data_IF_233443866486
#
_entry.id   IF_233443866486
#
_cell.length_a   1.000
_cell.length_b   1.000
_cell.length_c   1.000
_cell.angle_alpha   90.00
_cell.angle_beta   90.00
_cell.angle_gamma   90.00
#
_symmetry.space_group_name_H-M   'P 1'
#
loop_
_entity.id
_entity.type
_entity.pdbx_description
1 polymer ?
#
# COMPACT_ATOMS: atom_id res chain seq x y z
N UNK A 1 -54.37 41.85 24.73
CA UNK A 1 -53.01 41.46 24.47
C UNK A 1 -52.69 39.89 24.92
N UNK A 2 -53.05 39.10 23.87
CA UNK A 2 -53.04 37.86 24.28
C UNK A 2 -51.49 37.67 24.62
N UNK A 3 -51.16 37.01 26.10
CA UNK A 3 -49.88 36.07 26.49
C UNK A 3 -49.44 35.28 25.45
N UNK A 4 -48.55 35.55 24.33
CA UNK A 4 -47.66 34.28 23.50
C UNK A 4 -47.18 32.86 24.16
N UNK A 5 -47.63 31.85 24.22
CA UNK A 5 -47.59 31.00 24.91
C UNK A 5 -45.81 30.50 24.80
N UNK A 6 -44.50 31.21 24.97
CA UNK A 6 -43.50 30.57 24.63
C UNK A 6 -43.13 29.46 25.09
N UNK A 7 -44.03 28.73 26.06
CA UNK A 7 -43.55 27.44 26.40
C UNK A 7 -43.02 26.27 25.13
N UNK A 8 -44.23 26.41 24.15
CA UNK A 8 -43.69 25.48 22.65
C UNK A 8 -42.18 26.11 22.12
N UNK A 9 -41.99 27.62 22.48
CA UNK A 9 -40.51 28.05 21.67
C UNK A 9 -39.34 27.58 22.39
N UNK A 10 -40.09 27.84 23.40
CA UNK A 10 -38.50 27.20 24.38
C UNK A 10 -38.89 26.07 24.89
N UNK A 11 -39.47 25.24 24.44
CA UNK A 11 -39.08 23.28 24.33
C UNK A 11 -38.72 23.35 23.00
N UNK A 12 -38.72 23.65 21.95
CA UNK A 12 -38.26 23.57 20.91
C UNK A 12 -36.78 23.83 21.01
N UNK A 13 -36.27 24.97 21.60
CA UNK A 13 -34.83 25.70 21.85
C UNK A 13 -33.99 24.14 23.07
N UNK A 14 -34.78 23.98 23.46
CA UNK A 14 -33.88 23.33 24.26
C UNK A 14 -33.83 21.88 23.43
N UNK A 15 -34.72 20.72 23.23
CA UNK A 15 -34.54 19.49 22.05
C UNK A 15 -33.17 20.03 20.70
N UNK A 16 -33.42 21.55 20.40
CA UNK A 16 -32.04 21.52 19.43
C UNK A 16 -31.17 21.63 20.23
N UNK A 17 -30.83 22.56 21.63
CA UNK A 17 -29.82 22.54 22.07
C UNK A 17 -29.20 20.80 22.47
N UNK A 18 -30.02 20.46 22.76
CA UNK A 18 -29.85 18.78 23.51
C UNK A 18 -29.12 17.90 22.16
N UNK A 19 -30.33 17.83 20.91
CA UNK A 19 -30.33 17.29 20.25
C UNK A 19 -28.78 17.56 19.24
N UNK A 20 -27.90 18.82 19.42
CA UNK A 20 -26.55 19.55 18.58
C UNK A 20 -25.45 18.89 19.96
N UNK A 21 -26.07 18.66 20.97
CA UNK A 21 -25.04 18.44 22.07
C UNK A 21 -24.90 16.38 22.07
N UNK A 22 -26.04 15.62 21.35
CA UNK A 22 -25.77 14.75 21.58
C UNK A 22 -24.83 14.48 20.03
N UNK A 23 -25.10 15.46 19.13
CA UNK A 23 -24.04 15.34 17.56
C UNK A 23 -22.93 15.41 17.84
N UNK A 24 -22.60 16.59 19.06
CA UNK A 24 -21.38 16.72 19.17
C UNK A 24 -20.61 15.75 19.84
N UNK A 25 -21.50 14.92 20.68
CA UNK A 25 -20.90 13.57 21.57
C UNK A 25 -20.21 12.54 20.76
N UNK A 26 -20.97 12.50 19.55
CA UNK A 26 -21.43 11.58 18.67
C UNK A 26 -20.24 11.75 17.67
N UNK A 27 -19.94 13.36 17.18
CA UNK A 27 -19.12 13.28 16.32
C UNK A 27 -17.60 13.09 17.15
N UNK A 28 -17.32 13.22 18.46
CA UNK A 28 -16.12 13.42 19.41
C UNK A 28 -15.86 11.70 19.23
N UNK A 29 -16.60 11.16 19.54
CA UNK A 29 -16.55 9.28 19.75
C UNK A 29 -15.97 8.94 18.54
N UNK A 30 -16.79 9.20 17.41
CA UNK A 30 -16.58 8.85 16.34
C UNK A 30 -15.24 9.10 16.00
N UNK A 31 -14.89 10.57 16.38
CA UNK A 31 -13.42 11.07 15.80
C UNK A 31 -12.52 10.70 16.30
N UNK A 32 -12.47 10.05 17.19
CA UNK A 32 -11.44 9.38 18.96
C UNK A 32 -11.20 7.98 18.01
N UNK A 33 -12.65 7.62 17.56
CA UNK A 33 -12.46 6.14 17.08
C UNK A 33 -11.75 6.27 15.75
N UNK A 34 -12.03 6.86 14.93
CA UNK A 34 -10.99 6.98 13.23
C UNK A 34 -9.56 7.57 13.79
N UNK A 35 -9.26 8.18 14.84
CA UNK A 35 -7.86 8.52 14.76
C UNK A 35 -6.95 7.26 15.49
N UNK A 36 -7.65 6.25 15.97
CA UNK A 36 -7.13 4.70 16.28
C UNK A 36 -6.91 4.24 14.89
N UNK A 37 -7.82 4.75 13.81
CA UNK A 37 -7.43 3.51 12.58
C UNK A 37 -6.97 4.56 11.15
N UNK A 38 -5.96 5.92 11.95
CA UNK A 38 -4.92 6.66 11.27
C UNK A 38 -3.68 6.31 11.16
N UNK A 39 -3.33 5.99 9.98
CA UNK A 39 -1.87 5.70 9.69
C UNK A 39 -1.04 6.61 8.94
N UNK A 40 -0.14 6.64 8.84
CA UNK A 40 0.56 7.37 7.61
C UNK A 40 1.95 6.47 7.38
N UNK A 41 1.84 5.85 6.15
CA UNK A 41 2.86 5.11 5.39
C UNK A 41 3.45 5.92 4.66
N UNK A 42 4.82 5.45 4.79
CA UNK A 42 5.88 6.14 3.80
C UNK A 42 6.87 4.56 3.00
N UNK A 43 6.92 4.70 2.09
CA UNK A 43 7.25 3.98 1.12
C UNK A 43 8.61 3.95 0.21
N UNK A 44 9.81 3.29 -0.08
CA UNK A 44 10.79 3.31 -0.95
C UNK A 44 10.35 2.17 -2.26
N UNK A 45 10.39 3.29 -3.24
CA UNK A 45 10.79 4.67 -4.10
C UNK A 45 9.21 5.32 -3.21
N UNK A 46 9.69 6.45 -3.03
CA UNK A 46 8.98 7.74 -2.24
C UNK A 46 7.85 7.58 -2.84
N UNK A 47 6.62 7.37 -1.71
CA UNK A 47 5.39 7.11 -1.76
C UNK A 47 4.61 7.40 -0.66
N UNK A 48 3.54 8.11 0.21
CA UNK A 48 3.69 8.46 1.04
C UNK A 48 1.39 8.58 1.18
N UNK A 49 1.29 7.88 1.85
CA UNK A 49 -0.21 7.46 2.24
C UNK A 49 -0.40 7.84 3.70
N UNK A 50 -1.53 8.93 3.51
CA UNK A 50 -2.54 9.20 4.85
C UNK A 50 -3.58 8.21 4.78
N UNK A 51 -3.80 7.45 5.12
CA UNK A 51 -5.24 6.29 5.52
C UNK A 51 -5.87 6.54 6.82
N UNK A 52 -7.32 6.91 6.56
CA UNK A 52 -7.92 6.80 7.49
C UNK A 52 -9.02 6.17 7.74
N UNK A 53 -8.86 4.96 8.40
CA UNK A 53 -9.36 3.76 8.22
C UNK A 53 -9.47 2.84 6.43
N UNK A 54 -10.37 2.93 6.25
CA UNK A 54 -9.98 2.42 4.51
C UNK A 54 -10.01 3.53 3.38
N UNK A 55 -9.84 4.48 3.86
CA UNK A 55 -9.79 6.02 3.32
C UNK A 55 -8.26 6.34 2.66
N UNK A 56 -7.55 5.87 2.00
CA UNK A 56 -5.92 6.35 1.95
C UNK A 56 -6.20 7.89 0.73
N UNK A 57 -5.37 8.56 0.72
CA UNK A 57 -4.80 9.19 0.32
C UNK A 57 -2.93 9.91 -0.37
N UNK A 58 -3.15 9.64 -1.58
CA UNK A 58 -1.89 10.31 -1.66
C UNK A 58 -1.15 11.64 -1.46
N UNK A 59 -0.11 11.65 -0.68
CA UNK A 59 0.78 12.75 -0.03
C UNK A 59 2.09 12.71 -0.28
N UNK A 60 2.35 12.16 -1.25
CA UNK A 60 3.75 11.98 -1.97
C UNK A 60 4.08 13.63 -2.13
N UNK A 61 2.97 14.28 -3.01
CA UNK A 61 3.61 15.43 -3.19
C UNK A 61 4.26 16.68 -2.02
N UNK A 62 3.54 16.08 -0.53
CA UNK A 62 3.76 16.91 0.33
C UNK A 62 4.62 16.61 1.17
N UNK A 63 5.83 15.43 0.36
CA UNK A 63 7.31 15.28 1.25
C UNK A 63 7.81 16.04 2.43
N UNK A 64 7.37 17.64 2.13
CA UNK A 64 8.49 18.32 2.64
C UNK A 64 7.57 17.80 4.27
N UNK A 65 6.91 18.26 4.27
CA UNK A 65 5.93 18.15 5.87
C UNK A 65 6.17 16.56 6.60
N UNK A 66 6.70 15.65 5.89
CA UNK A 66 6.86 14.30 6.81
C UNK A 66 8.64 14.65 7.27
N UNK A 67 9.48 15.46 6.50
CA UNK A 67 10.90 15.45 7.09
C UNK A 67 10.85 15.72 8.55
N UNK A 68 12.19 14.93 8.58
CA UNK A 68 12.68 15.75 10.42
C UNK A 68 11.53 15.56 11.48
N UNK A 69 10.76 13.58 11.13
CA UNK A 69 9.71 13.59 11.96
C UNK A 69 10.65 12.17 12.12
N UNK A 70 10.00 11.54 13.39
CA UNK A 70 10.35 10.30 13.76
C UNK A 70 9.47 9.07 13.08
N UNK A 71 9.39 8.06 13.00
CA UNK A 71 8.14 7.21 12.28
C UNK A 71 8.74 5.80 12.89
N UNK A 72 8.17 5.05 12.97
CA UNK A 72 8.26 3.51 13.36
C UNK A 72 9.05 3.11 12.19
N UNK A 73 10.02 2.20 11.87
CA UNK A 73 11.23 1.94 10.77
C UNK A 73 11.16 0.65 10.39
N UNK A 74 10.60 0.22 9.34
CA UNK A 74 10.82 -1.25 9.21
C UNK A 74 11.86 -1.22 8.05
N UNK A 75 13.23 -1.97 7.57
CA UNK A 75 14.18 -2.08 6.50
C UNK A 75 14.76 -3.57 6.47
N UNK A 76 14.10 -3.71 5.23
CA UNK A 76 14.48 -5.39 4.76
C UNK A 76 13.02 -6.08 6.05
N UNK A 77 12.22 -6.12 6.03
CA UNK A 77 11.15 -7.33 6.59
C UNK A 77 11.62 -6.94 8.30
N UNK A 78 12.48 -5.76 9.12
CA UNK A 78 12.99 -6.11 10.20
C UNK A 78 12.63 -4.66 10.91
N UNK A 79 11.81 -4.75 11.76
CA UNK A 79 11.44 -3.20 13.01
C UNK A 79 12.51 -3.17 13.79
N UNK A 80 13.24 -1.94 13.16
CA UNK A 80 14.45 -1.26 13.71
C UNK A 80 13.96 0.14 15.09
N UNK A 81 12.80 -0.01 14.97
CA UNK A 81 12.29 1.18 16.09
C UNK A 81 11.86 2.29 15.34
N UNK A 82 12.00 3.29 16.20
CA UNK A 82 12.04 4.95 15.83
C UNK A 82 12.80 5.32 15.11
N UNK A 83 12.78 6.00 13.96
CA UNK A 83 13.97 6.74 13.20
C UNK A 83 13.55 7.85 12.54
N UNK A 84 14.45 9.27 12.49
CA UNK A 84 14.26 10.30 11.51
C UNK A 84 13.86 10.19 10.24
N UNK A 85 13.26 10.70 9.31
CA UNK A 85 13.68 10.32 7.77
C UNK A 85 14.08 12.06 7.30
N UNK A 86 14.46 12.12 6.63
CA UNK A 86 14.91 12.85 6.07
C UNK A 86 14.31 12.75 4.26
N UNK A 87 14.00 13.57 3.53
CA UNK A 87 13.79 13.11 1.77
C UNK A 87 14.77 14.62 1.32
N UNK A 88 15.65 14.33 0.30
CA UNK A 88 16.47 15.22 -0.34
C UNK A 88 15.72 15.21 -1.99
N UNK A 89 14.83 16.82 -1.81
CA UNK A 89 14.32 16.50 -3.51
C UNK A 89 15.19 16.47 -4.70
N UNK A 90 16.32 17.44 -4.19
CA UNK A 90 17.08 17.40 -5.16
C UNK A 90 18.02 16.11 -6.09
N UNK A 91 18.65 15.31 -4.91
CA UNK A 91 18.85 13.92 -4.86
C UNK A 91 17.96 12.78 -5.02
N UNK A 92 16.37 13.33 -5.08
CA UNK A 92 15.21 12.18 -4.81
C UNK A 92 15.82 10.96 -3.82
N UNK A 93 16.09 10.98 -2.98
CA UNK A 93 16.23 9.81 -1.74
C UNK A 93 16.30 10.28 -0.28
N UNK A 94 16.25 8.93 0.25
CA UNK A 94 15.34 9.59 1.71
C UNK A 94 16.85 9.11 2.54
N UNK A 95 17.00 9.95 3.48
CA UNK A 95 18.00 9.72 4.42
C UNK A 95 17.37 9.14 5.71
N UNK A 96 17.69 7.96 6.20
CA UNK A 96 16.56 7.87 7.86
C UNK A 96 18.09 7.95 9.04
N UNK A 97 17.80 8.56 10.33
CA UNK A 97 18.62 8.78 11.09
C UNK A 97 18.13 8.36 12.10
N UNK A 98 19.24 7.54 12.91
CA UNK A 98 19.01 6.57 14.62
C UNK A 98 18.93 8.19 15.41
N UNK A 99 18.40 7.27 16.63
CA UNK A 99 18.52 8.74 17.98
C UNK A 99 19.51 9.46 18.24
N UNK A 100 20.31 9.33 17.62
CA UNK A 100 21.79 9.70 17.44
C UNK A 100 22.41 10.53 16.74
N UNK A 101 21.76 10.44 15.71
CA UNK A 101 21.86 11.28 14.31
C UNK A 101 22.29 10.64 13.06
N UNK A 102 23.00 8.98 13.53
CA UNK A 102 23.71 8.49 12.73
C UNK A 102 22.33 7.78 11.76
N UNK A 103 23.18 7.95 10.34
CA UNK A 103 22.90 7.45 9.04
C UNK A 103 22.58 5.94 8.92
N UNK A 104 21.58 5.92 8.80
CA UNK A 104 21.00 4.05 8.90
C UNK A 104 21.05 3.81 7.10
N UNK A 105 21.86 2.89 6.77
CA UNK A 105 22.19 2.33 5.28
C UNK A 105 21.22 1.54 5.24
N UNK A 106 20.61 1.44 4.05
CA UNK A 106 19.47 0.14 4.08
C UNK A 106 19.45 0.05 1.95
N UNK A 107 19.67 -1.33 1.48
CA UNK A 107 19.52 -1.48 0.29
C UNK A 107 18.53 -1.88 -0.78
N UNK A 108 17.45 -1.91 -0.08
CA UNK A 108 16.31 -2.81 -0.40
C UNK A 108 15.15 -1.27 -0.91
N UNK A 109 14.44 -1.74 0.05
CA UNK A 109 13.16 -0.93 0.72
C UNK A 109 13.18 -0.99 1.79
N UNK A 110 11.95 -0.03 2.61
CA UNK A 110 12.00 0.50 3.50
C UNK A 110 10.57 0.77 3.48
N UNK A 111 10.38 0.93 4.75
CA UNK A 111 8.71 1.12 5.12
C UNK A 111 8.88 1.91 6.45
N UNK A 112 8.19 3.36 6.60
CA UNK A 112 8.23 4.23 7.64
C UNK A 112 6.84 4.45 7.69
N UNK A 113 6.09 4.72 9.14
CA UNK A 113 4.84 4.01 9.34
C UNK A 113 4.51 5.29 11.10
N UNK A 114 3.17 5.83 10.95
CA UNK A 114 3.06 6.52 12.18
C UNK A 114 1.73 5.63 11.93
N UNK A 115 1.44 4.84 13.63
CA UNK A 115 -0.10 4.21 13.87
C UNK A 115 0.17 2.73 13.86
N UNK A 116 -0.79 2.12 14.14
CA UNK A 116 -0.73 0.68 14.51
C UNK A 116 -0.33 0.23 12.93
N UNK A 117 0.48 -0.09 12.18
CA UNK A 117 1.07 -1.20 11.51
C UNK A 117 1.62 -2.44 12.38
N UNK A 118 0.97 -3.58 11.77
CA UNK A 118 2.22 -4.32 11.90
C UNK A 118 2.75 -4.81 10.60
N UNK A 119 4.11 -4.81 10.69
CA UNK A 119 4.71 -5.88 9.09
C UNK A 119 4.94 -6.99 9.48
N UNK A 120 5.44 -7.55 8.41
CA UNK A 120 5.16 -8.95 7.56
C UNK A 120 6.14 -9.44 7.21
N UNK A 121 7.43 -9.90 7.79
CA UNK A 121 8.23 -10.72 7.28
C UNK A 121 7.55 -11.67 5.32
N UNK A 122 8.27 -10.39 4.50
CA UNK A 122 7.73 -11.67 3.16
C UNK A 122 8.59 -12.70 3.41
N UNK A 123 7.95 -13.78 2.55
CA UNK A 123 8.61 -15.11 2.42
C UNK A 123 8.43 -15.02 0.98
N UNK A 124 10.03 -14.86 -0.35
CA UNK A 124 9.38 -15.02 -1.37
C UNK A 124 9.86 -16.16 -2.22
N UNK A 125 9.18 -17.10 -2.51
CA UNK A 125 9.76 -18.72 -3.21
C UNK A 125 9.65 -18.39 -4.99
N UNK A 126 10.79 -19.13 -5.70
CA UNK A 126 10.73 -19.15 -6.93
C UNK A 126 9.18 -19.99 -7.36
N UNK A 127 8.83 -19.71 -8.74
CA UNK A 127 8.13 -20.35 -8.96
C UNK A 127 8.05 -21.16 -10.26
N UNK A 128 8.15 -22.45 -9.94
CA UNK A 128 8.23 -23.43 -11.24
C UNK A 128 7.66 -23.48 -12.07
N UNK A 129 8.55 -23.95 -13.20
CA UNK A 129 8.06 -24.09 -14.54
C UNK A 129 6.60 -24.48 -15.08
N UNK A 130 5.91 -25.50 -13.89
CA UNK A 130 4.47 -26.04 -14.34
C UNK A 130 3.61 -25.07 -13.35
N UNK A 131 3.80 -24.12 -12.61
CA UNK A 131 3.03 -22.98 -11.93
C UNK A 131 3.29 -21.78 -13.21
N UNK A 132 4.20 -21.36 -14.26
CA UNK A 132 4.09 -20.42 -14.78
C UNK A 132 3.54 -20.78 -16.14
N UNK A 133 3.37 -22.02 -16.91
CA UNK A 133 2.61 -22.65 -17.77
C UNK A 133 0.94 -22.54 -17.08
N UNK A 134 1.06 -23.24 -16.36
CA UNK A 134 -0.70 -23.01 -15.56
C UNK A 134 -1.07 -21.68 -15.16
N UNK A 135 -0.21 -20.58 -15.30
CA UNK A 135 -1.05 -19.43 -15.08
C UNK A 135 -0.62 -19.02 -16.14
N UNK A 136 0.23 -19.23 -16.90
CA UNK A 136 0.13 -18.77 -19.03
C UNK A 136 -1.28 -19.48 -19.37
N UNK A 137 -1.52 -20.39 -18.88
CA UNK A 137 -2.42 -21.19 -19.74
C UNK A 137 -4.06 -20.85 -19.33
N UNK A 138 -4.22 -20.54 -17.70
CA UNK A 138 -5.30 -20.28 -17.14
C UNK A 138 -5.77 -19.18 -17.80
N UNK A 139 -4.95 -17.76 -17.98
CA UNK A 139 -4.97 -16.49 -18.31
C UNK A 139 -4.35 -15.93 -19.67
N UNK A 140 -4.46 -17.37 -20.48
CA UNK A 140 -4.07 -16.84 -22.17
C UNK A 140 -3.00 -15.88 -22.38
N UNK A 141 -2.48 -16.01 -21.75
CA UNK A 141 -0.63 -15.51 -21.63
C UNK A 141 -0.12 -15.35 -22.77
N UNK A 142 0.60 -14.40 -23.41
CA UNK A 142 1.45 -14.53 -24.89
C UNK A 142 2.92 -14.87 -24.76
N UNK A 143 3.35 -14.87 -23.86
CA UNK A 143 5.07 -14.80 -23.11
C UNK A 143 5.41 -16.41 -23.49
N UNK A 144 7.07 -16.39 -24.16
CA UNK A 144 7.19 -18.22 -23.73
C UNK A 144 7.80 -17.89 -22.42
N UNK A 145 8.21 -19.03 -22.47
CA UNK A 145 8.68 -19.46 -20.64
C UNK A 145 9.89 -19.36 -21.40
N UNK A 146 10.92 -19.63 -21.76
CA UNK A 146 12.09 -19.22 -22.37
C UNK A 146 12.25 -17.83 -22.37
N UNK A 147 11.38 -17.24 -21.83
CA UNK A 147 11.84 -15.54 -21.84
C UNK A 147 11.35 -15.21 -20.48
N UNK A 148 11.39 -15.50 -19.37
CA UNK A 148 10.78 -15.21 -18.34
C UNK A 148 12.44 -15.46 -17.64
N UNK A 149 12.62 -13.85 -17.55
CA UNK A 149 14.33 -13.81 -16.84
C UNK A 149 13.97 -13.64 -15.22
N UNK A 150 13.09 -13.22 -14.56
CA UNK A 150 12.25 -13.33 -13.07
C UNK A 150 11.15 -13.92 -12.76
N UNK A 151 11.11 -14.63 -12.06
CA UNK A 151 9.42 -14.76 -11.38
C UNK A 151 9.90 -15.13 -9.60
N UNK A 152 8.45 -14.70 -8.81
CA UNK A 152 8.69 -14.81 -7.54
C UNK A 152 7.62 -14.87 -7.18
N UNK A 153 7.19 -15.41 -5.87
CA UNK A 153 5.57 -15.72 -5.68
C UNK A 153 6.05 -15.52 -3.95
N UNK A 154 4.99 -15.14 -3.43
CA UNK A 154 4.67 -14.88 -1.92
C UNK A 154 3.25 -15.40 -1.61
N UNK A 155 3.74 -16.32 -0.29
CA UNK A 155 2.12 -17.44 0.30
C UNK A 155 1.60 -16.73 1.34
N UNK A 156 0.45 -16.51 1.29
CA UNK A 156 -0.14 -16.01 2.54
C UNK A 156 -1.27 -15.72 2.54
N UNK A 157 -2.05 -16.15 4.12
CA UNK A 157 -3.75 -15.54 4.25
C UNK A 157 -3.67 -14.01 4.10
N UNK A 158 -4.34 -13.79 2.90
CA UNK A 158 -4.17 -12.17 2.75
C UNK A 158 -5.53 -11.60 2.80
N UNK A 159 -6.90 -12.57 2.90
CA UNK A 159 -8.03 -12.43 3.65
C UNK A 159 -8.62 -12.74 4.86
N UNK A 160 -7.77 -13.26 5.62
CA UNK A 160 -8.16 -13.81 6.99
C UNK A 160 -8.58 -14.60 7.11
N UNK A 161 -9.13 -15.69 6.01
CA UNK A 161 -10.35 -17.04 5.68
C UNK A 161 -9.22 -18.19 6.34
N UNK A 162 -8.03 -18.28 7.03
CA UNK A 162 -7.47 -19.50 7.02
C UNK A 162 -6.56 -20.14 5.79
N UNK A 163 -7.05 -20.10 4.74
CA UNK A 163 -6.48 -20.55 3.93
C UNK A 163 -5.43 -19.47 2.59
N UNK A 164 -4.54 -20.60 2.29
CA UNK A 164 -2.98 -19.47 1.75
C UNK A 164 -3.00 -19.38 0.33
N UNK A 165 -3.11 -18.30 -0.02
CA UNK A 165 -3.25 -17.40 -1.21
C UNK A 165 -1.97 -17.33 -1.97
N UNK A 166 -1.73 -17.41 -3.04
CA UNK A 166 -0.51 -16.92 -3.50
C UNK A 166 -0.50 -15.65 -4.53
N UNK A 167 0.58 -14.82 -4.55
CA UNK A 167 0.75 -13.30 -5.71
C UNK A 167 2.38 -13.82 -6.57
N UNK A 168 1.73 -13.81 -7.35
CA UNK A 168 2.67 -14.02 -8.64
C UNK A 168 3.75 -13.07 -9.06
N UNK A 169 4.99 -12.55 -8.98
CA UNK A 169 5.84 -11.74 -9.98
C UNK A 169 6.03 -12.37 -11.49
N UNK A 170 6.11 -12.04 -12.30
CA UNK A 170 6.71 -12.51 -13.55
C UNK A 170 6.93 -11.59 -14.34
N UNK A 171 8.59 -11.59 -14.58
CA UNK A 171 8.96 -10.50 -15.43
C UNK A 171 9.82 -11.12 -16.26
N UNK A 172 9.48 -11.02 -17.67
CA UNK A 172 10.38 -11.01 -18.89
C UNK A 172 10.90 -10.53 -19.87
N UNK A 173 11.55 -11.10 -20.71
CA UNK A 173 11.18 -10.20 -22.54
C UNK A 173 12.67 -10.70 -23.02
N UNK A 174 12.21 -10.69 -24.52
CA UNK A 174 13.21 -11.08 -25.97
C UNK A 174 12.76 -10.38 -27.11
N UNK A 175 13.89 -10.10 -27.58
CA UNK A 175 13.75 -9.81 -29.39
C UNK A 175 12.25 -8.59 -29.40
N UNK A 176 12.39 -7.85 -28.65
CA UNK A 176 11.17 -6.81 -29.29
C UNK A 176 9.70 -6.94 -28.46
N UNK A 177 9.60 -7.59 -27.49
CA UNK A 177 8.86 -8.11 -26.64
C UNK A 177 9.16 -8.44 -25.00
N UNK A 178 8.78 -7.30 -24.33
CA UNK A 178 8.29 -7.11 -22.75
C UNK A 178 6.90 -7.59 -22.12
N UNK A 179 7.60 -7.94 -21.31
CA UNK A 179 6.07 -8.40 -20.19
C UNK A 179 6.46 -8.11 -18.56
N UNK A 180 5.61 -7.72 -17.59
CA UNK A 180 5.53 -7.81 -16.62
C UNK A 180 3.87 -8.24 -15.72
N UNK A 181 3.98 -8.93 -15.37
CA UNK A 181 2.32 -9.50 -14.75
C UNK A 181 2.68 -9.69 -13.21
N UNK A 182 1.67 -9.38 -12.54
CA UNK A 182 1.28 -9.59 -10.98
C UNK A 182 -0.41 -10.39 -11.04
N UNK A 183 0.01 -12.03 -10.04
CA UNK A 183 -0.95 -12.56 -10.58
C UNK A 183 -1.67 -13.37 -9.26
N UNK A 184 -2.38 -12.48 -8.86
CA UNK A 184 -3.60 -13.28 -7.92
C UNK A 184 -4.09 -14.56 -8.08
N UNK A 185 -3.86 -15.72 -7.09
CA UNK A 185 -4.27 -16.87 -7.33
C UNK A 185 -5.11 -17.25 -5.56
N UNK A 186 -6.13 -17.87 -6.14
CA UNK A 186 -7.41 -17.88 -5.14
C UNK A 186 -8.22 -18.90 -5.06
N UNK A 187 -7.78 -20.46 -4.58
CA UNK A 187 -8.37 -21.33 -4.97
C UNK A 187 -8.65 -22.24 -6.79
N UNK A 188 -7.43 -21.64 -6.98
CA UNK A 188 -7.31 -22.10 -8.23
C UNK A 188 -7.55 -20.90 -9.27
N UNK A 189 -8.40 -20.40 -8.92
CA UNK A 189 -9.06 -18.91 -9.81
C UNK A 189 -7.53 -17.51 -10.47
N UNK A 190 -7.42 -17.57 -10.92
CA UNK A 190 -6.12 -16.76 -11.68
C UNK A 190 -6.90 -15.30 -11.91
N UNK A 191 -6.10 -14.10 -11.26
CA UNK A 191 -6.59 -13.01 -11.58
C UNK A 191 -5.39 -12.08 -11.81
N UNK A 192 -5.53 -11.38 -13.16
CA UNK A 192 -4.27 -10.38 -13.49
C UNK A 192 -4.37 -8.96 -12.40
N UNK A 193 -3.59 -8.41 -11.56
CA UNK A 193 -3.53 -7.42 -10.79
C UNK A 193 -2.85 -6.32 -11.62
N UNK A 194 -1.62 -6.69 -12.20
CA UNK A 194 -1.13 -5.77 -12.87
C UNK A 194 -0.15 -6.16 -14.21
N UNK A 195 -0.28 -5.49 -15.30
CA UNK A 195 0.25 -5.96 -16.48
C UNK A 195 0.93 -5.07 -17.11
N UNK A 196 1.74 -5.23 -17.51
CA UNK A 196 2.36 -4.61 -19.01
C UNK A 196 2.98 -5.39 -20.04
N UNK A 197 2.89 -5.14 -21.09
CA UNK A 197 3.09 -5.68 -22.11
C UNK A 197 3.50 -4.87 -23.39
N UNK A 198 4.67 -4.71 -23.73
CA UNK A 198 5.41 -3.47 -24.29
C UNK A 198 6.24 -4.26 -26.05
N UNK A 199 6.12 -3.64 -26.97
CA UNK A 199 7.39 -4.53 -28.15
C UNK A 199 8.98 -3.06 -27.82
N UNK A 200 8.70 -1.84 -26.72
CA UNK A 200 9.50 -0.71 -26.82
C UNK A 200 9.87 -1.17 -25.35
N UNK A 201 11.29 -0.97 -24.95
CA UNK A 201 11.69 -1.31 -23.91
C UNK A 201 11.67 -0.16 -22.93
N UNK A 202 11.43 1.11 -23.53
CA UNK A 202 12.05 2.99 -23.35
C UNK A 202 10.55 2.70 -22.63
N UNK A 203 9.00 2.04 -23.06
CA UNK A 203 7.59 2.05 -22.41
C UNK A 203 7.41 1.00 -21.37
N UNK A 204 8.38 -0.19 -21.37
CA UNK A 204 8.45 -1.26 -20.52
C UNK A 204 8.39 -0.88 -18.88
N UNK A 205 7.34 -1.15 -18.01
CA UNK A 205 7.48 -1.35 -16.55
C UNK A 205 7.51 -2.64 -15.88
N UNK A 206 8.41 -2.87 -14.79
CA UNK A 206 8.48 -4.24 -14.11
C UNK A 206 8.34 -3.98 -12.42
N UNK A 207 7.86 -5.27 -12.11
CA UNK A 207 7.45 -4.34 -10.84
C UNK A 207 7.52 -6.17 -9.88
N UNK A 208 7.32 -5.89 -8.76
CA UNK A 208 8.17 -6.78 -7.94
C UNK A 208 7.17 -6.66 -6.21
N UNK A 209 7.17 -7.75 -5.34
CA UNK A 209 6.31 -7.58 -4.35
C UNK A 209 7.39 -7.21 -3.23
N UNK A 210 7.44 -5.82 -2.88
CA UNK A 210 8.59 -5.47 -1.55
C UNK A 210 7.90 -5.81 -0.25
N UNK A 211 6.84 -5.74 0.41
CA UNK A 211 6.78 -5.42 1.53
C UNK A 211 5.28 -6.15 1.87
N UNK A 212 4.79 -6.63 2.64
CA UNK A 212 3.34 -6.77 3.20
C UNK A 212 3.03 -6.86 4.71
N UNK A 213 1.84 -6.16 4.77
CA UNK A 213 1.67 -5.60 6.21
C UNK A 213 -0.09 -5.46 6.28
N UNK A 214 -0.27 -5.48 7.65
CA UNK A 214 -1.61 -5.49 8.05
C UNK A 214 -1.52 -3.82 8.74
N UNK A 215 -2.05 -3.18 8.02
CA UNK A 215 -2.17 -1.94 7.87
C UNK A 215 -3.50 -1.56 8.91
N UNK A 216 -4.22 -2.62 9.42
CA UNK A 216 -5.71 -2.26 10.23
C UNK A 216 -5.57 -2.96 11.33
N UNK A 217 -4.74 -3.83 11.60
CA UNK A 217 -4.53 -5.09 12.28
C UNK A 217 -5.91 -5.71 12.52
N UNK A 218 -6.85 -5.90 11.59
CA UNK A 218 -8.00 -6.64 11.40
C UNK A 218 -7.79 -8.13 10.96
N UNK A 219 -5.92 -8.43 10.43
CA UNK A 219 -5.80 -10.04 9.94
C UNK A 219 -5.72 -9.78 8.85
N UNK A 220 -6.12 -8.99 8.02
CA UNK A 220 -6.16 -8.98 6.65
C UNK A 220 -4.80 -8.23 6.27
N UNK A 221 -4.00 -8.93 5.05
CA UNK A 221 -2.82 -8.43 4.51
C UNK A 221 -2.65 -7.87 3.46
N UNK A 222 -1.97 -6.33 3.46
CA UNK A 222 -1.90 -5.45 2.18
C UNK A 222 -0.27 -6.00 1.86
N UNK A 223 -0.17 -5.50 0.48
CA UNK A 223 0.96 -5.84 0.14
C UNK A 223 1.38 -4.75 -1.06
N UNK A 224 3.10 -4.11 -0.90
CA UNK A 224 3.40 -3.15 -1.50
C UNK A 224 3.80 -4.02 -2.68
N UNK A 225 3.71 -3.06 -3.98
CA UNK A 225 4.18 -3.34 -5.53
C UNK A 225 4.99 -2.67 -6.21
N UNK A 226 6.18 -2.85 -5.65
CA UNK A 226 7.31 -1.59 -5.96
C UNK A 226 7.32 -1.93 -7.95
N UNK A 227 7.18 -1.07 -8.51
CA UNK A 227 7.33 -0.77 -10.19
C UNK A 227 8.22 0.41 -10.79
N UNK A 228 9.28 0.07 -11.53
CA UNK A 228 10.17 0.87 -11.97
C UNK A 228 10.02 0.78 -13.27
N UNK A 229 10.03 1.72 -13.53
CA UNK A 229 10.26 2.05 -15.33
C UNK A 229 11.79 1.72 -16.23
N UNK A 230 11.69 1.57 -17.37
CA UNK A 230 12.90 1.38 -17.93
C UNK A 230 13.13 3.41 -18.44
N UNK A 231 14.55 3.19 -18.21
CA UNK A 231 15.41 4.37 -18.65
C UNK A 231 15.40 5.78 -17.55
N UNK A 232 14.90 5.43 -15.84
CA UNK A 232 14.46 6.38 -15.07
C UNK A 232 13.71 7.27 -15.05
N UNK A 233 12.75 6.90 -15.88
CA UNK A 233 11.27 7.81 -15.95
C UNK A 233 10.65 7.65 -14.59
N UNK A 234 11.08 6.93 -13.38
CA UNK A 234 10.85 6.85 -12.29
C UNK A 234 10.61 5.67 -11.54
N UNK A 235 10.60 5.34 -10.58
CA UNK A 235 9.67 4.48 -9.91
C UNK A 235 8.69 4.79 -8.51
N UNK A 236 7.84 3.86 -8.45
CA UNK A 236 6.77 4.04 -7.56
C UNK A 236 6.31 2.78 -6.28
N UNK A 237 6.08 3.03 -5.70
CA UNK A 237 4.79 1.83 -5.22
C UNK A 237 3.31 1.58 -5.02
N UNK A 238 2.87 0.54 -5.32
CA UNK A 238 1.25 0.54 -5.45
C UNK A 238 0.87 -0.44 -4.07
N UNK A 239 0.49 0.03 -3.46
CA UNK A 239 -0.51 -0.46 -2.12
C UNK A 239 -1.74 -1.01 -3.04
N UNK A 240 -1.89 -2.55 -2.54
CA UNK A 240 -2.39 -3.16 -2.82
C UNK A 240 -3.58 -4.26 -1.93
N UNK A 241 -4.89 -4.14 -1.65
CA UNK A 241 -5.89 -4.59 -0.35
C UNK A 241 -6.70 -5.23 -1.16
N UNK A 242 -7.51 -6.05 0.16
CA UNK A 242 -8.70 -6.74 -0.79
C UNK A 242 -9.82 -5.90 0.15
N UNK A 243 -11.12 -6.06 -1.43
CA UNK A 243 -12.42 -5.62 -0.98
C UNK A 243 -13.03 -6.27 -1.19
N UNK A 244 -13.89 -6.83 -1.10
CA UNK A 244 -14.34 -8.43 -0.90
C UNK A 244 -13.27 -9.44 -1.35
N UNK A 245 -13.73 -9.74 -2.12
CA UNK A 245 -13.40 -11.18 -2.51
C UNK A 245 -11.98 -10.79 -4.22
N UNK A 246 -11.44 -9.38 -4.13
CA UNK A 246 -10.96 -9.07 -5.18
C UNK A 246 -9.44 -8.13 -4.30
N UNK A 247 -8.36 -8.20 -4.84
CA UNK A 247 -7.41 -7.19 -4.62
C UNK A 247 -7.98 -6.02 -5.19
N UNK A 248 -7.65 -4.68 -4.72
CA UNK A 248 -8.45 -3.53 -5.45
C UNK A 248 -6.76 -2.38 -4.99
N UNK A 249 -5.77 -1.50 -6.30
CA UNK A 249 -5.22 -0.63 -5.46
C UNK A 249 -5.57 1.13 -4.71
N UNK A 250 -4.62 0.67 -3.60
CA UNK A 250 -5.20 2.28 -2.88
C UNK A 250 -4.77 3.38 -3.43
N UNK A 251 -3.43 3.24 -4.11
CA UNK A 251 -2.69 4.61 -4.79
C UNK A 251 -2.38 3.92 -6.22
N UNK A 252 -2.30 5.02 -6.87
CA UNK A 252 -1.98 4.86 -8.65
C UNK A 252 -0.88 5.56 -8.63
N UNK A 253 0.17 4.82 -9.58
CA UNK A 253 1.47 5.38 -9.77
C UNK A 253 1.61 5.80 -11.09
N UNK A 254 1.75 7.90 -10.61
CA UNK A 254 1.80 8.75 -11.34
C UNK A 254 3.22 9.38 -11.53
N UNK A 255 4.22 8.05 -12.18
CA UNK A 255 5.04 8.92 -12.97
C UNK A 255 5.24 9.55 -13.99
N UNK A 256 5.75 10.78 -13.50
CA UNK A 256 5.22 12.13 -14.47
C UNK A 256 7.08 12.24 -14.92
#
# INVERSE_FOLDING_TARGET
>A
MEKKNNKFEVTIIFIVIVFSIIMYGLYLVVNEYYKKYAFTLITSPLTILECKKWDCTDKTSEVSKYNNKEYNTNIDGKDIGKNTMYYDSFQKRFYIFDYKDNSIKYNNSFYMYEGSISGILLDKNEVSTLELETIKSKLKLKFSLNQVTYSEKVMMDFDADSNIEEVYSVIGGALNYYFSYLVYNKEEKYYILYKSEENDITKFSAGTISNALDIFNDGKKEFIYHISYYDEIGECNVLYRIKGKKFVNVNECNVK
#
